data_IF_460925092093
#
_entry.id   IF_460925092093
#
_cell.length_a   1.000
_cell.length_b   1.000
_cell.length_c   1.000
_cell.angle_alpha   90.00
_cell.angle_beta   90.00
_cell.angle_gamma   90.00
#
_symmetry.space_group_name_H-M   'P 1'
#
loop_
_entity.id
_entity.type
_entity.pdbx_description
1 polymer ?
#
# COMPACT_ATOMS: atom_id res chain seq x y z
N UNK A 1 -21.29 10.45 9.50
CA UNK A 1 -21.13 10.78 8.18
C UNK A 1 -19.15 10.81 8.30
N UNK A 2 -18.77 9.82 7.42
CA UNK A 2 -16.75 9.96 7.78
C UNK A 2 -16.86 11.60 6.49
N UNK A 3 -16.02 12.10 6.95
CA UNK A 3 -15.31 13.39 6.29
C UNK A 3 -14.07 12.82 5.16
N UNK A 4 -14.37 13.73 4.32
CA UNK A 4 -12.97 12.96 3.18
C UNK A 4 -11.78 13.29 3.39
N UNK A 5 -11.45 13.81 4.61
CA UNK A 5 -9.96 13.86 5.29
C UNK A 5 -9.99 12.45 5.92
N UNK A 6 -11.08 11.94 6.61
CA UNK A 6 -11.01 10.56 7.24
C UNK A 6 -11.06 9.17 6.16
N UNK A 7 -11.78 9.37 5.36
CA UNK A 7 -11.77 8.26 4.40
C UNK A 7 -10.29 8.67 3.52
N UNK A 8 -10.07 9.93 3.20
CA UNK A 8 -8.40 9.85 2.70
C UNK A 8 -7.51 8.97 3.31
N UNK A 9 -7.49 9.48 5.04
CA UNK A 9 -6.51 8.66 5.71
C UNK A 9 -6.90 6.90 6.00
N UNK A 10 -7.90 6.79 5.97
CA UNK A 10 -8.19 5.42 6.00
C UNK A 10 -7.56 4.77 4.62
N UNK A 11 -7.95 5.37 3.46
CA UNK A 11 -7.61 4.81 1.94
C UNK A 11 -5.72 4.81 1.90
N UNK A 12 -5.20 5.83 2.46
CA UNK A 12 -3.55 5.72 2.53
C UNK A 12 -3.06 4.77 3.38
N UNK A 13 -3.93 4.71 4.56
CA UNK A 13 -3.19 3.64 6.11
C UNK A 13 -3.33 2.57 5.72
N UNK A 14 -3.94 1.83 4.46
CA UNK A 14 -4.48 0.40 4.41
C UNK A 14 -5.66 -0.30 5.89
N UNK A 15 -6.02 0.63 6.27
CA UNK A 15 -6.55 0.09 7.70
C UNK A 15 -8.54 0.19 7.28
N UNK A 16 -8.57 0.37 6.08
CA UNK A 16 -9.97 0.22 5.58
C UNK A 16 -9.80 -1.15 5.61
N UNK A 17 -9.11 -2.34 5.15
CA UNK A 17 -9.19 -3.73 5.80
C UNK A 17 -9.76 -4.17 7.05
N UNK A 18 -9.03 -3.47 8.17
CA UNK A 18 -9.29 -4.11 9.59
C UNK A 18 -10.28 -3.28 10.26
N UNK A 19 -10.83 -2.22 9.29
CA UNK A 19 -12.27 -1.36 9.97
C UNK A 19 -13.57 -2.26 10.22
N UNK A 20 -13.56 -2.15 10.93
CA UNK A 20 -14.84 -2.68 11.40
C UNK A 20 -16.17 -2.50 10.80
N UNK A 21 -17.29 -3.29 10.28
CA UNK A 21 -17.97 -3.47 8.91
C UNK A 21 -19.26 -2.15 9.14
N UNK A 22 -19.20 -1.81 10.05
CA UNK A 22 -20.12 -0.54 9.98
C UNK A 22 -19.08 0.79 9.29
N UNK A 23 -17.66 1.06 9.59
CA UNK A 23 -16.67 2.02 8.79
C UNK A 23 -16.72 1.63 7.14
N UNK A 24 -16.62 0.02 7.05
CA UNK A 24 -16.60 0.03 5.78
C UNK A 24 -17.97 0.46 5.02
N UNK A 25 -19.28 0.17 5.16
CA UNK A 25 -20.68 0.46 4.68
C UNK A 25 -20.27 2.28 4.88
N UNK A 26 -20.16 2.96 5.69
CA UNK A 26 -19.85 3.98 5.38
C UNK A 26 -19.07 4.42 4.51
N UNK A 27 -17.45 4.30 4.66
CA UNK A 27 -16.85 4.12 3.47
C UNK A 27 -16.69 4.22 1.98
N UNK A 28 -17.84 3.33 1.65
CA UNK A 28 -18.34 2.61 0.56
C UNK A 28 -19.62 3.99 0.04
N UNK A 29 -20.39 4.35 1.28
CA UNK A 29 -21.45 5.20 0.82
C UNK A 29 -21.06 6.63 0.52
N UNK A 30 -19.70 7.02 1.40
CA UNK A 30 -18.97 8.19 0.81
C UNK A 30 -18.38 8.38 -0.17
N UNK A 31 -17.61 7.24 -0.60
CA UNK A 31 -17.22 6.85 -2.14
C UNK A 31 -18.18 6.86 -3.00
N UNK A 32 -19.56 7.01 -3.07
CA UNK A 32 -20.63 6.69 -3.97
C UNK A 32 -20.86 7.85 -3.99
N UNK A 33 -21.20 8.98 -3.20
CA UNK A 33 -21.66 10.71 -3.04
C UNK A 33 -20.04 11.29 -3.28
N UNK A 34 -19.15 11.03 -2.98
CA UNK A 34 -17.75 11.81 -3.13
C UNK A 34 -17.01 11.64 -4.57
N UNK A 35 -17.23 12.20 -5.24
CA UNK A 35 -16.15 12.04 -6.98
C UNK A 35 -14.86 11.87 -6.67
N UNK A 36 -14.64 13.10 -5.74
CA UNK A 36 -12.82 13.23 -5.02
C UNK A 36 -12.13 11.80 -4.58
N UNK A 37 -13.11 11.72 -3.51
CA UNK A 37 -12.93 10.62 -2.87
C UNK A 37 -13.08 9.15 -3.71
N UNK A 38 -13.77 8.97 -4.81
CA UNK A 38 -14.11 7.96 -5.39
C UNK A 38 -12.71 7.58 -6.15
N UNK A 39 -11.88 9.16 -6.90
CA UNK A 39 -10.92 9.31 -8.07
C UNK A 39 -9.86 8.67 -6.62
N UNK A 40 -9.57 9.32 -5.64
CA UNK A 40 -8.29 9.20 -4.86
C UNK A 40 -8.21 7.43 -4.64
N UNK A 41 -9.91 6.50 -4.33
CA UNK A 41 -9.93 5.59 -4.41
C UNK A 41 -8.67 4.56 -5.64
N UNK A 42 -9.09 4.96 -6.61
CA UNK A 42 -9.00 4.31 -8.04
C UNK A 42 -7.62 4.33 -8.20
N UNK A 43 -6.98 5.87 -7.71
CA UNK A 43 -5.41 6.39 -7.89
C UNK A 43 -4.72 5.30 -6.58
N UNK A 44 -5.19 5.24 -5.84
CA UNK A 44 -4.26 4.06 -5.20
C UNK A 44 -4.37 2.68 -5.05
N UNK A 45 -5.80 2.16 -6.03
CA UNK A 45 -5.65 1.02 -6.46
C UNK A 45 -4.85 0.74 -7.52
N UNK A 46 -5.11 1.91 -8.23
CA UNK A 46 -3.49 2.02 -9.51
C UNK A 46 -2.46 1.53 -8.94
N UNK A 47 -1.76 2.36 -7.83
CA UNK A 47 -0.95 2.55 -7.14
C UNK A 47 -0.07 0.74 -6.59
N UNK A 48 -1.30 0.73 -5.97
CA UNK A 48 -0.72 -0.81 -5.16
C UNK A 48 -0.76 -2.33 -5.79
N UNK A 49 -1.46 -1.92 -7.71
CA UNK A 49 -1.53 -2.96 -8.40
C UNK A 49 -0.44 -2.61 -9.44
N UNK A 50 0.25 -1.51 -9.53
CA UNK A 50 1.52 -1.00 -10.35
C UNK A 50 3.14 -1.59 -9.20
N UNK A 51 2.77 -1.75 -7.51
CA UNK A 51 3.30 -1.87 -6.65
C UNK A 51 3.85 -3.71 -6.73
N UNK A 52 2.35 -4.12 -6.87
CA UNK A 52 2.33 -5.26 -6.66
C UNK A 52 2.99 -6.13 -8.06
N UNK A 53 2.79 -5.63 -9.11
CA UNK A 53 3.29 -6.04 -10.41
C UNK A 53 4.97 -5.65 -10.22
N UNK A 54 5.10 -4.65 -9.85
CA UNK A 54 6.59 -4.65 -9.81
C UNK A 54 7.47 -5.16 -9.08
N UNK A 55 6.75 -5.60 -7.61
CA UNK A 55 7.45 -6.62 -6.84
C UNK A 55 7.24 -7.58 -7.54
N UNK A 56 6.21 -8.55 -8.49
CA UNK A 56 6.52 -9.68 -9.39
C UNK A 56 7.57 -9.53 -10.08
N UNK A 57 7.65 -8.73 -10.48
CA UNK A 57 8.86 -8.22 -11.66
C UNK A 57 10.26 -8.57 -11.29
N UNK A 58 9.97 -8.44 -10.05
CA UNK A 58 11.98 -8.00 -9.19
C UNK A 58 11.82 -9.30 -8.35
N UNK A 59 11.03 -10.63 -8.44
CA UNK A 59 10.83 -12.09 -7.98
C UNK A 59 11.06 -11.59 -6.73
N UNK A 60 10.88 -12.84 -5.87
CA UNK A 60 10.89 -13.07 -4.31
C UNK A 60 11.76 -12.45 -4.20
N UNK A 61 11.54 -10.96 -3.78
CA UNK A 61 12.71 -9.79 -2.55
C UNK A 61 12.42 -10.92 -1.40
N UNK A 62 13.84 -11.41 -0.83
CA UNK A 62 14.10 -11.66 0.45
C UNK A 62 13.90 -10.81 1.29
N UNK A 63 13.09 -9.71 1.12
CA UNK A 63 12.44 -8.73 2.12
C UNK A 63 11.57 -9.10 3.25
N UNK A 64 10.86 -10.29 3.32
CA UNK A 64 9.80 -10.43 4.24
C UNK A 64 10.98 -11.32 5.47
N UNK A 65 12.54 -11.41 5.26
CA UNK A 65 13.26 -11.64 6.69
C UNK A 65 12.92 -10.81 7.08
N UNK A 66 13.08 -10.19 8.47
CA UNK A 66 13.67 -9.34 9.12
C UNK A 66 14.89 -8.97 9.64
N UNK A 67 16.05 -8.32 8.80
CA UNK A 67 17.24 -7.94 9.50
C UNK A 67 18.03 -8.77 8.49
N UNK A 68 18.51 -10.00 8.51
CA UNK A 68 19.67 -10.73 8.27
C UNK A 68 20.47 -10.90 6.91
N UNK A 69 19.51 -10.72 5.69
CA UNK A 69 20.33 -10.33 4.49
C UNK A 69 20.34 -9.34 3.47
N UNK A 70 20.33 -8.52 4.61
CA UNK A 70 20.22 -6.91 3.77
C UNK A 70 22.04 -6.88 3.58
N UNK A 71 22.86 -6.88 4.95
CA UNK A 71 23.69 -6.23 5.43
C UNK A 71 24.96 -7.33 4.37
N UNK A 72 24.76 -8.70 4.37
CA UNK A 72 25.61 -9.59 3.87
C UNK A 72 25.67 -9.13 2.04
N UNK A 73 24.78 -8.54 1.34
CA UNK A 73 24.53 -8.33 0.33
C UNK A 73 24.81 -7.24 0.17
N UNK A 74 25.11 -6.31 0.83
CA UNK A 74 25.58 -5.08 0.58
C UNK A 74 27.35 -5.10 0.91
N UNK A 75 28.09 -6.20 2.01
CA UNK A 75 28.79 -6.34 1.76
C UNK A 75 29.26 -6.76 0.36
N UNK A 76 28.91 -8.21 -0.29
CA UNK A 76 29.16 -8.65 -1.34
C UNK A 76 29.42 -7.78 -2.41
N UNK A 77 28.82 -6.55 -2.58
CA UNK A 77 28.23 -5.95 -4.03
C UNK A 77 29.71 -4.92 -3.81
N UNK A 78 30.57 -4.44 -2.26
CA UNK A 78 31.17 -3.27 -1.86
C UNK A 78 32.45 -4.11 -2.30
N UNK A 79 32.50 -5.82 -2.10
CA UNK A 79 33.75 -6.61 -2.04
C UNK A 79 33.94 -6.52 -3.99
N UNK A 80 32.69 -6.67 -4.57
CA UNK A 80 33.15 -6.91 -6.24
C UNK A 80 33.69 -5.90 -6.73
N UNK A 81 33.53 -4.58 -6.05
CA UNK A 81 34.43 -3.18 -6.42
C UNK A 81 35.35 -2.96 -6.41
N UNK A 82 36.61 -3.60 -5.84
CA UNK A 82 37.59 -3.77 -5.73
C UNK A 82 38.10 -4.47 -6.51
#
# INVERSE_FOLDING_TARGET
MIRCRELAELLTSDRLRDASLRVRVEARLHLWMCRHCARLARQMEQLRAAARKLADSFGPRETDAPGEGLEERLVLKLSKKV
#
